data_IF_077409280267
#
_entry.id   IF_077409280267
#
_cell.length_a   1.000
_cell.length_b   1.000
_cell.length_c   1.000
_cell.angle_alpha   90.00
_cell.angle_beta   90.00
_cell.angle_gamma   90.00
#
_symmetry.space_group_name_H-M   'P 1'
#
loop_
_entity.id
_entity.type
_entity.pdbx_description
1 polymer ?
#
# COMPACT_ATOMS: atom_id res chain seq x y z
N UNK A 1 -12.38 2.76 -8.38
CA UNK A 1 -12.34 1.07 -7.88
C UNK A 1 -10.81 1.13 -8.04
N UNK A 2 -10.28 0.01 -7.43
CA UNK A 2 -9.07 -1.02 -7.40
C UNK A 2 -8.57 -1.00 -8.72
N UNK A 3 -7.65 -0.51 -9.12
CA UNK A 3 -7.07 -0.40 -10.44
C UNK A 3 -6.36 -1.90 -10.46
N UNK A 4 -6.72 -2.49 -11.66
CA UNK A 4 -5.77 -3.34 -12.35
C UNK A 4 -5.06 -3.38 -12.97
N UNK A 5 -3.69 -4.07 -13.15
CA UNK A 5 -2.77 -3.65 -13.64
C UNK A 5 -1.86 -5.21 -13.63
N UNK A 6 -1.59 -5.46 -15.16
CA UNK A 6 -0.89 -6.59 -15.31
C UNK A 6 1.01 -6.42 -15.72
N UNK A 7 2.14 -7.14 -15.49
CA UNK A 7 3.48 -6.64 -15.15
C UNK A 7 3.31 -7.84 -16.07
N UNK A 8 4.48 -7.76 -17.19
CA UNK A 8 4.57 -8.62 -18.46
C UNK A 8 6.30 -8.80 -18.65
N UNK A 9 6.99 -10.04 -18.34
CA UNK A 9 7.98 -9.97 -18.40
C UNK A 9 8.71 -10.38 -20.12
N UNK A 10 8.00 -9.81 -21.07
CA UNK A 10 8.34 -9.78 -22.18
C UNK A 10 8.52 -11.35 -22.81
N UNK A 11 8.16 -12.65 -22.26
CA UNK A 11 8.30 -13.78 -22.55
C UNK A 11 7.02 -13.90 -23.68
N UNK A 12 7.60 -14.82 -25.25
CA UNK A 12 6.83 -14.79 -25.84
C UNK A 12 5.41 -15.61 -25.58
N UNK A 13 5.64 -16.65 -24.64
CA UNK A 13 4.74 -17.24 -24.08
C UNK A 13 3.47 -16.43 -23.68
N UNK A 14 3.29 -15.25 -23.14
CA UNK A 14 2.77 -14.37 -22.54
C UNK A 14 1.43 -13.32 -23.54
N UNK A 15 2.16 -13.61 -24.91
CA UNK A 15 1.25 -13.24 -26.33
C UNK A 15 0.58 -14.55 -26.63
N UNK A 16 1.53 -15.82 -26.85
CA UNK A 16 0.81 -16.80 -27.59
C UNK A 16 -0.04 -17.69 -26.47
N UNK A 17 -0.39 -18.03 -25.11
CA UNK A 17 -0.90 -18.20 -23.94
C UNK A 17 -2.22 -17.33 -23.67
N UNK A 18 -1.84 -16.21 -23.37
CA UNK A 18 -2.44 -15.26 -22.94
C UNK A 18 -2.50 -15.63 -21.48
N UNK A 19 -1.33 -15.18 -20.55
CA UNK A 19 -1.15 -14.84 -19.44
C UNK A 19 -0.22 -13.54 -19.12
N UNK A 20 -0.01 -12.76 -17.76
CA UNK A 20 1.12 -11.97 -17.63
C UNK A 20 1.85 -12.82 -16.09
N UNK A 21 3.30 -11.93 -16.11
CA UNK A 21 3.97 -12.52 -15.36
C UNK A 21 3.40 -12.21 -13.64
N UNK A 22 2.97 -11.24 -14.22
CA UNK A 22 1.77 -10.88 -12.30
C UNK A 22 0.93 -9.98 -12.59
N UNK A 23 -0.30 -10.09 -11.97
CA UNK A 23 -1.19 -9.10 -11.80
C UNK A 23 -1.32 -8.71 -10.71
N UNK A 24 -1.25 -6.80 -10.73
CA UNK A 24 -1.52 -6.84 -9.56
C UNK A 24 -3.47 -6.12 -9.41
N UNK A 25 -3.98 -6.42 -8.25
CA UNK A 25 -5.38 -6.24 -8.25
C UNK A 25 -5.68 -5.47 -7.01
N UNK A 26 -6.00 -3.98 -6.89
CA UNK A 26 -5.85 -3.36 -5.94
C UNK A 26 -4.76 -3.45 -4.51
N UNK A 27 -4.59 -4.50 -3.70
CA UNK A 27 -3.73 -4.67 -2.97
C UNK A 27 -3.43 -6.08 -2.66
N UNK A 28 -3.58 -6.83 -3.74
CA UNK A 28 -3.22 -8.11 -4.27
C UNK A 28 -2.55 -8.26 -5.46
N UNK A 29 -1.12 -9.32 -5.08
CA UNK A 29 -0.44 -9.09 -5.98
C UNK A 29 -0.02 -10.74 -6.57
N UNK A 30 -0.48 -11.15 -7.75
CA UNK A 30 -0.55 -12.30 -7.89
C UNK A 30 0.62 -12.65 -9.17
N UNK A 31 1.49 -13.81 -8.67
CA UNK A 31 2.62 -14.11 -9.29
C UNK A 31 2.28 -15.12 -10.29
N UNK A 32 2.26 -15.45 -11.35
CA UNK A 32 2.00 -16.77 -12.04
C UNK A 32 3.30 -17.85 -11.64
N UNK A 33 2.98 -18.51 -11.81
CA UNK A 33 4.15 -20.29 -11.75
C UNK A 33 4.87 -19.69 -12.40
N UNK A 34 6.35 -19.49 -11.87
CA UNK A 34 7.63 -19.22 -11.98
C UNK A 34 8.54 -20.13 -12.27
N UNK A 35 9.53 -20.91 -13.36
CA UNK A 35 10.15 -21.85 -13.57
C UNK A 35 11.54 -21.16 -13.77
N UNK A 36 12.32 -22.26 -13.98
CA UNK A 36 14.15 -21.61 -13.75
C UNK A 36 14.61 -20.98 -14.62
N UNK A 37 13.88 -20.59 -15.47
CA UNK A 37 14.15 -20.17 -17.06
C UNK A 37 15.35 -18.99 -16.93
N UNK A 38 16.15 -18.36 -17.05
CA UNK A 38 16.49 -17.15 -17.45
C UNK A 38 16.10 -16.47 -18.93
N UNK A 39 14.88 -15.60 -18.55
CA UNK A 39 14.52 -15.17 -20.16
C UNK A 39 15.04 -14.00 -20.64
N UNK A 40 16.37 -13.49 -20.52
CA UNK A 40 17.41 -12.54 -20.79
C UNK A 40 18.03 -13.93 -22.05
N UNK A 41 18.52 -15.09 -21.66
CA UNK A 41 19.69 -15.39 -22.09
C UNK A 41 19.17 -16.95 -22.98
N UNK A 42 17.33 -16.89 -22.54
CA UNK A 42 16.33 -18.38 -22.74
C UNK A 42 16.95 -19.66 -22.47
N UNK A 43 18.19 -19.71 -21.05
CA UNK A 43 18.54 -20.64 -20.98
C UNK A 43 18.14 -21.19 -19.65
N UNK A 44 18.21 -22.79 -19.09
CA UNK A 44 17.56 -23.56 -18.23
C UNK A 44 18.51 -24.34 -17.44
N UNK A 45 19.18 -24.21 -16.32
CA UNK A 45 19.93 -25.15 -15.51
C UNK A 45 19.51 -26.68 -15.71
N UNK A 46 20.59 -27.57 -15.27
CA UNK A 46 19.80 -28.81 -15.24
C UNK A 46 20.27 -29.02 -13.71
N UNK A 47 20.72 -28.07 -12.68
CA UNK A 47 20.34 -28.16 -11.46
C UNK A 47 19.33 -28.08 -10.97
N UNK A 48 18.44 -28.30 -10.05
CA UNK A 48 17.41 -28.26 -9.20
C UNK A 48 17.51 -26.57 -8.29
N UNK A 49 18.50 -26.66 -7.26
CA UNK A 49 18.98 -25.80 -6.90
C UNK A 49 19.04 -24.46 -7.47
N UNK A 50 19.66 -24.21 -8.73
CA UNK A 50 20.30 -23.53 -9.47
C UNK A 50 18.79 -23.08 -10.19
N UNK A 51 17.82 -23.83 -10.78
CA UNK A 51 16.64 -23.39 -11.18
C UNK A 51 15.60 -23.08 -9.98
N UNK A 52 15.69 -23.23 -8.85
CA UNK A 52 15.23 -22.41 -7.73
C UNK A 52 15.45 -21.22 -7.82
N UNK A 53 16.75 -20.78 -7.38
CA UNK A 53 17.42 -19.28 -7.48
C UNK A 53 16.74 -18.46 -8.59
N UNK A 54 16.96 -19.21 -9.77
CA UNK A 54 16.44 -18.02 -10.83
C UNK A 54 14.75 -18.28 -10.44
N UNK A 55 14.32 -18.98 -10.16
CA UNK A 55 12.64 -19.04 -9.60
C UNK A 55 12.39 -17.29 -9.02
N UNK A 56 13.67 -17.57 -8.20
CA UNK A 56 12.98 -16.88 -7.03
C UNK A 56 13.37 -15.16 -7.70
N UNK A 57 14.58 -15.31 -8.57
CA UNK A 57 15.31 -13.80 -9.23
C UNK A 57 14.00 -13.07 -10.03
N UNK A 58 13.71 -14.19 -10.90
CA UNK A 58 12.19 -13.64 -11.77
C UNK A 58 11.42 -13.34 -11.01
N UNK A 59 10.48 -13.84 -9.39
CA UNK A 59 9.88 -13.64 -8.67
C UNK A 59 9.96 -12.52 -8.09
N UNK A 60 10.95 -11.70 -7.61
CA UNK A 60 12.11 -10.63 -6.83
C UNK A 60 11.51 -9.75 -8.03
N UNK A 61 11.94 -9.79 -9.40
CA UNK A 61 11.73 -9.10 -10.61
C UNK A 61 10.23 -8.38 -10.73
N UNK A 62 9.54 -9.40 -10.43
CA UNK A 62 7.77 -9.34 -10.32
C UNK A 62 7.44 -8.44 -9.49
N UNK A 63 7.77 -8.99 -8.45
CA UNK A 63 7.32 -8.36 -7.04
C UNK A 63 7.36 -6.95 -6.96
N UNK A 64 9.09 -6.62 -6.97
CA UNK A 64 9.69 -5.33 -7.22
C UNK A 64 8.97 -4.02 -8.63
N UNK A 65 8.61 -5.16 -9.45
CA UNK A 65 7.87 -4.06 -10.47
C UNK A 65 6.57 -3.82 -9.78
N UNK A 66 5.62 -5.10 -8.78
CA UNK A 66 4.43 -4.31 -8.28
C UNK A 66 4.85 -3.98 -7.07
N UNK A 67 5.57 -3.20 -6.57
CA UNK A 67 6.33 -2.14 -5.14
C UNK A 67 6.09 -3.24 -4.01
N UNK A 68 6.62 -4.25 -4.40
CA UNK A 68 6.37 -5.44 -3.23
C UNK A 68 7.75 -6.00 -3.19
N UNK A 69 7.82 -6.72 -2.07
CA UNK A 69 9.05 -7.40 -1.22
C UNK A 69 8.77 -8.86 -1.28
N UNK A 70 9.49 -9.90 -0.98
CA UNK A 70 9.49 -11.45 -0.52
C UNK A 70 8.78 -11.10 0.79
N UNK A 71 9.08 -10.17 1.69
CA UNK A 71 8.08 -9.99 2.80
C UNK A 71 6.72 -9.77 3.05
N UNK A 72 6.28 -9.33 1.50
CA UNK A 72 4.63 -8.90 1.43
C UNK A 72 4.11 -10.51 0.83
N UNK A 73 4.80 -11.22 0.40
CA UNK A 73 4.54 -12.46 0.25
C UNK A 73 3.59 -13.53 1.25
N UNK A 74 2.06 -13.81 0.99
CA UNK A 74 1.15 -14.53 2.24
C UNK A 74 0.74 -15.74 1.59
N UNK A 75 1.35 -16.06 0.83
CA UNK A 75 1.52 -17.49 -0.05
C UNK A 75 2.19 -18.21 -0.86
N UNK A 76 2.84 -19.26 -0.85
CA UNK A 76 3.68 -20.10 -1.77
C UNK A 76 3.46 -21.26 -2.18
N UNK A 77 3.23 -21.67 -3.33
CA UNK A 77 3.29 -22.87 -4.08
C UNK A 77 4.26 -23.49 -4.89
N UNK A 78 4.79 -24.59 -4.45
CA UNK A 78 6.08 -25.05 -5.33
C UNK A 78 5.45 -26.24 -5.43
N UNK A 79 5.81 -26.94 -7.45
CA UNK A 79 5.33 -27.81 -8.01
C UNK A 79 6.91 -27.96 -8.55
N UNK A 80 6.86 -29.48 -8.52
CA UNK A 80 7.93 -30.30 -8.84
C UNK A 80 7.31 -31.46 -9.58
N UNK A 81 7.90 -32.22 -10.16
CA UNK A 81 8.23 -34.02 -10.79
C UNK A 81 8.20 -34.72 -10.05
N UNK A 82 9.87 -34.40 -9.46
CA UNK A 82 10.55 -35.16 -8.37
C UNK A 82 10.24 -34.79 -6.77
N UNK A 83 10.04 -35.51 -6.16
CA UNK A 83 9.72 -35.17 -4.74
C UNK A 83 11.35 -34.85 -4.27
N UNK A 84 11.87 -35.48 -4.32
CA UNK A 84 13.39 -35.57 -3.64
C UNK A 84 14.35 -34.40 -4.39
N UNK A 85 14.05 -33.45 -5.36
CA UNK A 85 14.27 -32.06 -5.54
C UNK A 85 14.05 -31.12 -4.55
N UNK A 86 13.22 -31.35 -3.62
CA UNK A 86 12.50 -30.15 -2.86
C UNK A 86 13.41 -29.94 -1.71
N UNK A 87 13.74 -31.25 -1.32
CA UNK A 87 14.82 -30.77 0.12
C UNK A 87 16.19 -29.69 -0.23
N UNK A 88 16.74 -30.37 -1.32
CA UNK A 88 17.99 -29.45 -1.73
C UNK A 88 17.70 -28.23 -1.67
N UNK A 89 16.56 -27.43 -2.52
CA UNK A 89 16.42 -26.30 -2.85
C UNK A 89 15.91 -25.39 -1.20
N UNK A 90 15.73 -25.89 -0.05
CA UNK A 90 15.84 -25.65 1.35
C UNK A 90 16.54 -24.60 1.84
N UNK A 91 17.90 -24.22 1.47
CA UNK A 91 18.58 -23.33 1.75
C UNK A 91 18.17 -22.08 0.78
N UNK A 92 18.29 -21.99 -0.53
CA UNK A 92 17.58 -21.09 -1.13
C UNK A 92 16.00 -20.60 -0.85
N UNK A 93 15.22 -21.60 -0.41
CA UNK A 93 13.61 -20.69 -0.34
C UNK A 93 13.87 -20.32 1.30
N UNK A 94 15.04 -20.59 2.09
CA UNK A 94 14.69 -19.96 3.66
C UNK A 94 15.36 -18.73 3.36
N UNK A 95 16.17 -18.43 2.35
CA UNK A 95 17.13 -17.02 2.73
C UNK A 95 15.77 -16.05 2.43
N UNK A 96 14.78 -16.51 1.38
CA UNK A 96 13.54 -15.50 0.76
C UNK A 96 12.48 -15.53 1.69
N UNK A 97 12.27 -16.91 2.56
CA UNK A 97 10.94 -17.19 3.22
C UNK A 97 11.15 -17.45 4.90
N UNK A 98 12.47 -17.77 5.03
CA UNK A 98 13.07 -18.26 6.69
C UNK A 98 12.18 -17.44 7.72
N UNK A 99 11.92 -15.69 7.38
CA UNK A 99 11.91 -14.64 8.37
C UNK A 99 10.06 -14.62 8.29
N UNK A 100 10.01 -14.68 6.87
CA UNK A 100 8.50 -14.05 6.47
C UNK A 100 7.78 -15.32 6.89
N UNK A 101 7.94 -16.41 6.91
CA UNK A 101 7.02 -17.77 6.54
C UNK A 101 5.71 -17.89 6.13
N UNK A 102 5.27 -17.54 4.83
CA UNK A 102 3.89 -17.71 3.91
C UNK A 102 3.13 -18.43 4.38
N UNK A 103 1.84 -18.80 4.12
CA UNK A 103 1.26 -20.43 3.93
C UNK A 103 2.22 -21.16 2.71
N UNK A 104 2.15 -22.20 2.76
CA UNK A 104 3.35 -23.19 2.04
C UNK A 104 2.54 -24.52 1.53
N UNK A 105 2.78 -24.74 0.07
CA UNK A 105 1.97 -25.78 -0.10
C UNK A 105 2.77 -26.71 -1.23
N UNK A 106 3.67 -27.78 -1.01
CA UNK A 106 4.68 -28.70 -2.05
C UNK A 106 3.52 -29.22 -2.82
N UNK A 107 3.35 -29.59 -4.09
CA UNK A 107 2.62 -30.40 -4.87
C UNK A 107 3.81 -31.15 -6.12
N UNK A 108 3.44 -32.57 -6.14
CA UNK A 108 4.70 -33.10 -6.88
C UNK A 108 3.02 -33.94 -8.37
N UNK A 109 3.90 -33.05 -9.10
CA UNK A 109 3.26 -33.20 -10.41
C UNK A 109 4.07 -32.70 -11.37
N UNK A 110 3.84 -32.85 -12.85
CA UNK A 110 4.10 -32.52 -14.10
C UNK A 110 4.43 -31.20 -14.54
N UNK A 111 5.65 -30.63 -14.83
CA UNK A 111 5.60 -29.44 -15.44
C UNK A 111 5.72 -29.12 -17.05
N UNK A 112 5.55 -27.99 -17.49
CA UNK A 112 4.80 -28.08 -19.32
C UNK A 112 6.17 -28.05 -20.03
N UNK A 113 7.53 -27.99 -19.56
CA UNK A 113 8.84 -28.76 -20.78
C UNK A 113 9.41 -29.81 -19.26
N UNK A 114 9.79 -31.40 -19.59
CA UNK A 114 10.86 -31.74 -19.37
C UNK A 114 12.10 -31.33 -18.62
N UNK A 115 12.56 -30.37 -18.81
CA UNK A 115 13.84 -29.48 -18.41
C UNK A 115 13.35 -28.66 -17.40
N UNK A 116 12.10 -28.70 -16.83
CA UNK A 116 11.79 -27.78 -15.69
C UNK A 116 11.91 -28.77 -14.98
N UNK A 117 12.28 -28.54 -13.52
CA UNK A 117 12.50 -29.35 -12.02
C UNK A 117 12.13 -28.59 -11.16
N UNK A 118 11.38 -27.58 -11.23
CA UNK A 118 10.91 -26.57 -10.20
C UNK A 118 10.40 -25.37 -10.99
N UNK A 119 8.92 -25.33 -9.85
CA UNK A 119 8.11 -23.91 -10.84
C UNK A 119 7.67 -23.54 -8.94
N UNK A 120 7.79 -22.70 -9.02
CA UNK A 120 7.37 -21.08 -7.76
C UNK A 120 6.31 -20.31 -8.00
N UNK A 121 4.97 -20.51 -7.70
CA UNK A 121 3.90 -19.34 -7.55
C UNK A 121 3.87 -18.56 -6.12
N UNK A 122 3.66 -17.26 -6.59
CA UNK A 122 4.02 -16.65 -5.03
C UNK A 122 2.35 -15.93 -5.16
N UNK A 123 1.21 -15.41 -4.45
CA UNK A 123 1.16 -14.75 -3.83
C UNK A 123 1.21 -13.22 -2.76
N UNK A 124 1.41 -12.06 -3.08
CA UNK A 124 1.46 -11.18 -1.61
C UNK A 124 0.61 -10.31 -1.90
N UNK A 125 0.24 -9.46 -0.77
CA UNK A 125 0.16 -8.70 -0.69
C UNK A 125 0.29 -7.52 -0.12
N UNK A 126 0.23 -6.28 -0.81
CA UNK A 126 0.65 -4.89 -0.91
C UNK A 126 0.28 -4.49 0.53
N UNK A 127 1.46 -4.04 1.06
CA UNK A 127 1.06 -3.37 2.31
C UNK A 127 1.13 -1.91 2.16
N UNK A 128 -0.31 -1.77 2.12
CA UNK A 128 -0.48 -0.22 2.49
C UNK A 128 0.08 -0.17 3.91
N UNK A 129 1.01 0.69 3.71
CA UNK A 129 1.12 1.52 5.05
C UNK A 129 -0.13 1.56 5.91
N UNK A 130 -0.43 1.34 7.29
CA UNK A 130 -1.69 1.87 7.83
C UNK A 130 -1.60 3.03 7.88
N UNK A 131 -2.40 3.72 7.19
CA UNK A 131 -2.86 4.89 6.37
C UNK A 131 -1.77 5.17 5.16
N UNK A 132 -2.29 4.86 3.70
CA UNK A 132 -1.64 5.12 2.61
C UNK A 132 -2.00 4.86 1.26
N UNK A 133 -3.47 5.80 0.62
CA UNK A 133 -3.68 6.11 -0.16
C UNK A 133 -2.39 7.41 -0.47
N UNK A 134 -2.08 7.76 -1.74
CA UNK A 134 -1.29 8.07 -1.96
C UNK A 134 -0.64 9.56 -1.09
N UNK A 135 0.65 9.52 -0.88
CA UNK A 135 1.99 10.42 -0.21
C UNK A 135 0.85 11.92 0.40
N UNK A 136 -0.07 11.72 1.41
CA UNK A 136 -1.00 12.60 2.01
C UNK A 136 0.27 12.84 2.82
N UNK A 137 0.66 14.16 3.35
CA UNK A 137 1.65 14.71 4.07
C UNK A 137 0.22 14.90 5.85
N UNK A 138 -0.10 14.56 5.80
CA UNK A 138 -1.71 14.46 6.61
C UNK A 138 -0.87 13.42 7.57
N UNK A 139 -0.64 14.04 8.98
CA UNK A 139 -0.19 13.82 10.23
C UNK A 139 -0.82 12.60 10.86
N UNK A 140 -0.19 11.37 11.23
CA UNK A 140 -0.88 9.92 11.69
C UNK A 140 -1.19 10.53 12.97
N UNK A 141 -0.78 11.55 13.69
CA UNK A 141 -1.37 11.67 15.02
C UNK A 141 -2.47 12.23 14.60
N UNK A 142 -3.50 12.67 15.76
CA UNK A 142 -4.34 13.66 15.62
C UNK A 142 -3.91 15.09 16.28
N UNK A 143 -4.50 16.20 15.47
CA UNK A 143 -4.35 17.81 15.77
C UNK A 143 -4.62 17.74 17.69
N UNK A 144 -3.52 18.22 18.29
CA UNK A 144 -3.31 18.63 19.33
C UNK A 144 -4.45 18.84 20.52
N UNK A 145 -4.69 18.29 21.29
CA UNK A 145 -5.50 18.69 22.31
C UNK A 145 -5.86 20.56 22.77
N UNK A 146 -5.81 21.49 22.15
CA UNK A 146 -5.76 23.31 22.27
C UNK A 146 -7.07 23.42 23.83
N UNK A 147 -6.19 24.59 24.53
CA UNK A 147 -7.17 25.08 25.26
C UNK A 147 -8.33 25.60 25.13
N UNK A 148 -9.34 25.22 25.44
CA UNK A 148 -10.65 25.75 25.10
C UNK A 148 -10.80 27.27 25.26
N UNK A 149 -11.99 27.82 24.85
CA UNK A 149 -12.78 27.23 23.83
C UNK A 149 -12.12 27.69 22.22
N UNK A 150 -12.36 26.56 21.49
CA UNK A 150 -12.13 27.10 20.34
C UNK A 150 -13.15 26.24 18.80
N UNK A 151 -13.07 26.52 17.64
CA UNK A 151 -14.09 26.14 17.06
C UNK A 151 -13.57 25.09 15.68
N UNK A 152 -14.70 24.22 15.82
CA UNK A 152 -14.45 23.05 14.55
C UNK A 152 -15.03 23.11 13.19
N UNK A 153 -14.51 22.61 12.31
CA UNK A 153 -15.73 22.60 11.41
C UNK A 153 -15.61 20.80 10.69
N UNK A 154 -15.93 20.35 10.92
CA UNK A 154 -16.67 19.03 10.39
C UNK A 154 -16.95 18.87 9.21
N UNK A 155 -16.37 18.47 8.05
CA UNK A 155 -16.81 18.49 6.84
C UNK A 155 -17.04 16.57 6.28
N UNK A 156 -18.24 16.27 6.26
CA UNK A 156 -18.04 14.73 5.92
C UNK A 156 -18.42 14.21 4.56
N UNK A 157 -18.01 13.45 4.43
CA UNK A 157 -17.96 13.65 2.12
C UNK A 157 -18.30 12.11 1.97
N UNK A 158 -19.15 11.66 1.19
CA UNK A 158 -19.08 10.78 -0.18
C UNK A 158 -18.44 10.76 -1.75
N UNK A 159 -17.58 11.15 -2.15
CA UNK A 159 -16.78 10.90 -3.54
C UNK A 159 -17.51 10.27 -4.84
N UNK A 160 -17.60 11.05 -5.61
CA UNK A 160 -18.03 10.19 -6.90
C UNK A 160 -16.64 9.25 -7.26
N UNK A 161 -16.73 8.56 -8.53
CA UNK A 161 -15.71 7.76 -8.90
C UNK A 161 -14.58 8.64 -9.68
N UNK A 162 -15.14 9.94 -10.58
CA UNK A 162 -13.59 10.55 -10.88
C UNK A 162 -13.85 11.46 -10.29
N UNK A 163 -12.46 11.97 -9.63
CA UNK A 163 -11.25 12.32 -9.00
C UNK A 163 -10.46 13.06 -9.35
N UNK A 164 -10.53 13.55 -10.94
CA UNK A 164 -9.32 14.27 -11.52
C UNK A 164 -9.02 15.56 -11.18
N UNK A 165 -7.30 15.80 -10.79
CA UNK A 165 -7.62 17.21 -10.08
C UNK A 165 -8.28 17.53 -8.38
N UNK A 166 -8.47 16.62 -8.14
CA UNK A 166 -9.02 16.80 -6.63
C UNK A 166 -7.58 16.35 -5.77
N UNK A 167 -6.69 16.06 -5.96
CA UNK A 167 -5.67 15.88 -4.70
C UNK A 167 -4.87 17.18 -5.17
N UNK A 168 -4.37 17.86 -6.28
CA UNK A 168 -3.94 18.82 -6.68
C UNK A 168 -4.86 20.29 -5.69
N UNK A 169 -6.02 20.18 -5.89
CA UNK A 169 -6.83 21.50 -5.54
C UNK A 169 -6.72 20.95 -3.95
N UNK A 170 -7.04 19.57 -3.78
CA UNK A 170 -7.01 19.79 -1.97
C UNK A 170 -5.75 19.70 -1.40
N UNK A 171 -4.48 19.65 -1.62
CA UNK A 171 -3.14 20.03 -1.39
C UNK A 171 -2.72 21.54 -1.24
N UNK A 172 -3.79 22.15 -2.24
CA UNK A 172 -3.62 23.86 -2.40
C UNK A 172 -4.98 24.28 -1.28
N UNK A 173 -5.71 23.82 -0.66
CA UNK A 173 -6.85 23.78 0.37
C UNK A 173 -5.86 23.99 1.61
N UNK A 174 -5.11 22.92 1.79
CA UNK A 174 -4.53 22.50 2.77
C UNK A 174 -3.22 23.51 3.29
N UNK A 175 -2.67 24.02 2.34
CA UNK A 175 -1.60 24.83 2.14
C UNK A 175 -2.22 26.56 2.30
N UNK A 176 -3.53 26.88 1.77
CA UNK A 176 -4.26 27.78 2.10
C UNK A 176 -4.45 28.43 3.79
N UNK A 177 -5.01 27.17 4.16
CA UNK A 177 -5.63 26.98 4.99
C UNK A 177 -4.30 26.88 6.69
N UNK A 178 -3.52 27.00 6.85
CA UNK A 178 -2.43 26.98 7.46
C UNK A 178 -1.84 28.55 7.43
N UNK A 179 -2.30 29.62 6.40
CA UNK A 179 -2.13 30.98 6.34
C UNK A 179 -3.22 31.71 7.31
N UNK A 180 -4.04 31.09 7.95
CA UNK A 180 -5.71 31.36 8.20
C UNK A 180 -5.18 31.94 9.53
N UNK A 181 -5.10 33.51 9.93
CA UNK A 181 -4.47 33.65 11.28
C UNK A 181 -5.59 33.34 12.52
N UNK A 182 -5.30 32.37 13.51
CA UNK A 182 -6.12 31.60 14.40
C UNK A 182 -6.51 29.95 13.67
N UNK A 183 -5.62 29.77 12.63
CA UNK A 183 -5.53 28.19 11.83
C UNK A 183 -5.01 27.13 13.32
N UNK A 184 -5.59 26.02 13.86
CA UNK A 184 -5.13 25.32 14.89
C UNK A 184 -4.37 23.85 14.66
N UNK A 185 -5.06 23.17 13.03
CA UNK A 185 -4.59 22.34 13.13
C UNK A 185 -6.30 21.53 11.93
N UNK A 186 -5.75 20.86 11.64
CA UNK A 186 -6.98 20.23 10.09
C UNK A 186 -6.41 18.38 10.80
N UNK A 187 -7.14 17.73 10.75
CA UNK A 187 -7.23 16.23 10.93
C UNK A 187 -8.38 15.73 9.20
N UNK A 188 -7.80 14.45 8.95
CA UNK A 188 -8.26 13.91 7.60
C UNK A 188 -8.26 12.35 7.59
N UNK A 189 -9.48 12.04 7.41
CA UNK A 189 -9.54 10.06 7.40
C UNK A 189 -10.72 9.92 6.38
N UNK A 190 -10.28 8.97 5.57
CA UNK A 190 -11.19 8.69 4.37
C UNK A 190 -10.73 7.07 4.34
N UNK A 191 -12.56 6.04 4.51
CA UNK A 191 -12.80 5.15 4.46
C UNK A 191 -12.11 4.57 2.53
N UNK A 192 -11.51 3.47 2.02
CA UNK A 192 -11.46 3.50 0.54
C UNK A 192 -12.88 3.15 0.10
N UNK A 193 -13.12 3.92 -0.93
CA UNK A 193 -14.38 3.70 -0.94
C UNK A 193 -15.70 3.85 -0.33
N UNK A 194 -15.44 4.52 0.61
CA UNK A 194 -16.54 4.85 1.62
C UNK A 194 -16.13 6.46 2.09
N UNK A 195 -16.81 6.80 2.99
CA UNK A 195 -17.15 8.14 3.59
C UNK A 195 -15.73 8.67 3.66
N UNK A 196 -15.37 9.97 3.55
CA UNK A 196 -14.27 10.84 3.94
C UNK A 196 -15.14 11.85 5.14
N UNK A 197 -13.76 12.17 5.99
CA UNK A 197 -14.21 13.29 7.26
C UNK A 197 -12.62 14.20 6.82
N UNK A 198 -13.01 15.32 7.63
CA UNK A 198 -12.32 16.61 7.26
C UNK A 198 -12.46 17.37 8.37
N UNK A 199 -11.96 17.69 9.54
CA UNK A 199 -12.08 18.39 10.61
C UNK A 199 -11.21 19.77 10.50
N UNK A 200 -11.26 20.67 10.26
CA UNK A 200 -10.80 22.00 10.40
C UNK A 200 -10.90 22.26 11.52
N UNK A 201 -9.46 22.67 12.79
CA UNK A 201 -9.69 23.37 14.06
C UNK A 201 -9.22 24.87 13.90
N UNK A 202 -10.15 25.73 14.77
CA UNK A 202 -9.67 27.19 14.77
C UNK A 202 -10.14 28.12 15.72
N UNK A 203 -9.42 28.99 16.29
CA UNK A 203 -8.95 29.53 17.56
C UNK A 203 -10.15 30.20 17.82
N UNK A 204 -10.98 30.52 16.98
CA UNK A 204 -12.22 31.81 17.38
C UNK A 204 -13.05 31.61 16.20
N UNK A 205 -14.56 32.15 15.84
CA UNK A 205 -15.37 32.64 14.60
C UNK A 205 -14.92 33.21 13.96
N UNK A 206 -13.63 33.99 14.18
CA UNK A 206 -13.20 34.98 13.23
C UNK A 206 -12.65 34.40 12.15
N UNK A 207 -11.90 33.07 12.60
CA UNK A 207 -11.19 32.98 11.76
C UNK A 207 -11.37 31.69 10.94
N UNK A 208 -12.67 31.07 11.52
CA UNK A 208 -13.57 30.25 10.69
C UNK A 208 -14.54 30.77 9.63
N UNK A 209 -14.80 32.08 10.23
CA UNK A 209 -15.31 33.04 9.09
C UNK A 209 -14.68 33.76 7.85
N UNK A 210 -13.23 33.73 8.14
CA UNK A 210 -12.19 33.81 7.12
C UNK A 210 -12.18 33.15 6.50
N UNK A 211 -11.63 32.00 6.64
CA UNK A 211 -11.16 30.70 5.70
C UNK A 211 -12.84 30.71 5.20
N UNK A 212 -13.94 30.30 5.62
CA UNK A 212 -15.67 30.32 4.80
C UNK A 212 -15.42 31.39 3.64
N UNK A 213 -14.84 32.35 3.91
CA UNK A 213 -15.19 34.02 2.88
C UNK A 213 -13.97 33.83 2.00
N UNK A 214 -12.60 32.87 2.11
CA UNK A 214 -12.08 32.94 1.13
C UNK A 214 -12.55 32.36 0.14
N UNK A 215 -11.66 33.01 -1.34
CA UNK A 215 -12.19 33.25 -2.73
C UNK A 215 -11.72 31.53 -3.31
N UNK A 216 -10.35 31.44 -2.88
CA UNK A 216 -10.09 30.43 -3.89
C UNK A 216 -10.72 28.65 -2.94
N UNK A 217 -11.08 28.72 -2.14
CA UNK A 217 -11.80 27.69 -1.35
C UNK A 217 -13.40 28.02 -1.53
N UNK A 218 -13.88 28.77 -1.63
CA UNK A 218 -14.82 28.70 -1.85
C UNK A 218 -15.43 28.38 -4.01
N UNK A 219 -13.81 28.60 -4.51
CA UNK A 219 -14.36 28.23 -5.70
C UNK A 219 -14.09 26.59 -5.72
N UNK A 220 -13.39 26.17 -5.13
CA UNK A 220 -12.91 24.58 -4.46
C UNK A 220 -14.12 24.20 -4.01
N UNK A 221 -14.80 24.63 -3.16
CA UNK A 221 -16.16 24.14 -2.77
C UNK A 221 -17.52 23.91 -3.82
N UNK A 222 -17.59 24.83 -4.33
CA UNK A 222 -17.98 24.82 -5.66
C UNK A 222 -17.66 23.72 -6.55
N UNK A 223 -16.73 23.48 -7.37
CA UNK A 223 -16.06 22.58 -8.26
C UNK A 223 -16.23 20.87 -7.34
N UNK A 224 -16.07 20.87 -6.09
CA UNK A 224 -16.01 19.93 -5.64
C UNK A 224 -17.68 19.44 -5.70
N UNK A 225 -18.69 19.75 -5.52
CA UNK A 225 -20.07 19.72 -5.46
C UNK A 225 -20.16 19.34 -7.11
N UNK A 226 -19.95 20.41 -7.83
CA UNK A 226 -20.06 19.72 -9.61
C UNK A 226 -19.79 18.50 -9.99
N UNK A 227 -18.17 18.03 -9.26
CA UNK A 227 -17.57 17.12 -10.03
C UNK A 227 -16.85 16.58 -9.05
N UNK A 228 -17.11 16.35 -7.75
CA UNK A 228 -15.93 15.13 -6.93
C UNK A 228 -17.31 14.64 -5.43
N UNK A 229 -18.45 15.33 -5.45
CA UNK A 229 -19.37 15.07 -3.99
C UNK A 229 -20.39 14.47 -4.10
N UNK A 230 -20.76 13.05 -4.18
CA UNK A 230 -21.91 12.58 -4.32
C UNK A 230 -22.90 13.26 -3.35
N UNK A 231 -22.24 13.39 -1.98
CA UNK A 231 -23.33 14.40 -1.20
C UNK A 231 -21.65 14.34 -0.02
N UNK A 232 -22.35 15.87 0.71
CA UNK A 232 -21.58 16.32 1.79
C UNK A 232 -22.34 16.64 2.87
N UNK A 233 -22.00 16.85 4.34
CA UNK A 233 -22.70 17.50 5.74
C UNK A 233 -21.62 18.06 6.04
N UNK A 234 -21.79 19.45 6.16
CA UNK A 234 -21.31 20.37 7.04
C UNK A 234 -21.25 20.78 8.78
N UNK A 235 -20.79 20.33 9.43
CA UNK A 235 -20.81 21.01 10.84
C UNK A 235 -20.10 21.64 11.82
N UNK A 236 -20.36 22.67 11.90
CA UNK A 236 -20.18 23.92 12.78
C UNK A 236 -19.51 24.08 14.65
N UNK A 237 -18.85 23.62 15.10
CA UNK A 237 -19.00 23.59 16.83
C UNK A 237 -18.19 24.25 17.16
N UNK A 238 -18.86 24.51 18.34
CA UNK A 238 -17.88 25.12 19.50
C UNK A 238 -17.53 23.51 20.48
N UNK A 239 -16.18 23.99 20.27
CA UNK A 239 -15.65 22.75 21.67
C UNK A 239 -15.13 23.74 23.00
N UNK A 240 -15.52 22.82 24.27
CA UNK A 240 -15.74 23.50 25.11
C UNK A 240 -15.16 22.75 26.21
N UNK A 241 -14.83 21.42 26.18
CA UNK A 241 -13.42 20.84 26.51
C UNK A 241 -12.73 19.85 25.40
N UNK A 242 -11.48 19.57 25.72
CA UNK A 242 -10.24 19.16 24.97
C UNK A 242 -9.35 18.12 26.05
N UNK A 243 -8.80 17.34 25.36
CA UNK A 243 -7.57 16.57 25.95
C UNK A 243 -6.98 15.02 25.40
N UNK A 244 -5.68 15.48 25.35
CA UNK A 244 -4.90 14.06 24.46
C UNK A 244 -4.31 13.17 25.52
N UNK A 245 -4.51 12.34 25.22
CA UNK A 245 -3.16 10.87 25.70
C UNK A 245 -2.37 10.04 24.51
N UNK A 246 -1.30 10.36 25.11
CA UNK A 246 -0.21 9.17 23.97
C UNK A 246 0.25 8.16 24.99
N UNK A 247 0.55 7.04 24.37
CA UNK A 247 1.20 5.56 25.07
C UNK A 247 2.18 5.84 25.11
N UNK A 248 3.69 6.18 26.07
CA UNK A 248 4.95 5.54 26.06
C UNK A 248 5.36 4.42 25.61
N UNK A 249 5.51 4.50 24.60
CA UNK A 249 6.58 2.47 24.49
C UNK A 249 7.81 2.58 25.42
N UNK A 250 7.89 1.80 26.11
CA UNK A 250 9.55 1.60 26.26
C UNK A 250 10.68 1.17 25.67
N UNK A 251 11.64 1.78 25.85
CA UNK A 251 12.80 0.86 25.09
C UNK A 251 12.55 -0.30 25.21
N UNK A 252 12.44 -1.32 24.09
CA UNK A 252 12.72 -2.75 23.91
C UNK A 252 14.26 -2.87 24.60
N UNK A 253 14.75 -3.75 25.21
CA UNK A 253 15.90 -3.80 26.02
C UNK A 253 16.42 -4.48 24.56
N UNK A 254 17.47 -4.10 24.57
CA UNK A 254 18.42 -5.05 23.50
C UNK A 254 19.40 -5.24 24.24
N UNK A 255 19.94 -6.53 23.96
CA UNK A 255 20.66 -7.73 24.97
C UNK A 255 21.31 -7.29 24.06
N UNK A 256 22.65 -6.59 24.96
CA UNK A 256 23.78 -6.12 24.47
C UNK A 256 24.40 -8.01 24.01
N UNK A 257 25.07 -7.82 22.53
CA UNK A 257 25.99 -9.18 22.06
C UNK A 257 26.90 -9.44 23.26
N UNK A 258 27.41 -10.40 23.21
CA UNK A 258 28.28 -11.08 23.95
C UNK A 258 29.39 -10.89 23.67
N UNK A 259 30.50 -10.22 24.40
CA UNK A 259 31.93 -10.20 24.02
C UNK A 259 32.41 -10.89 23.33
N UNK A 260 33.26 -11.08 22.38
CA UNK A 260 33.83 -12.21 21.80
C UNK A 260 35.66 -12.24 22.14
N UNK A 261 35.30 -13.30 23.11
CA UNK A 261 36.84 -13.33 23.49
C UNK A 261 37.61 -14.65 22.71
#
# INVERSE_FOLDING_TARGET
MTERRAILSGSTFEEQIGYARAVVDGHWVHVSGTTGFDYTTMTISDDVVEQAEQCLRNIEAALAEAECTFADVVRVRYLLPVREDFEPCWPVLRRCFGDVRPAATMLVCGLADPRMKIEIEVSARRRVPPHGGAASDHSVAPVEAYEPPYYVAVFTTVRTEDQSGYSETNARMEDLVKDVPGYLGIDHAQTPGGLGITVGYFRDADALTRWRTDGEHRAAQQRGRDEWYRSYTLHVAKVERSSGFTREFAKADVPESPAVD
#
